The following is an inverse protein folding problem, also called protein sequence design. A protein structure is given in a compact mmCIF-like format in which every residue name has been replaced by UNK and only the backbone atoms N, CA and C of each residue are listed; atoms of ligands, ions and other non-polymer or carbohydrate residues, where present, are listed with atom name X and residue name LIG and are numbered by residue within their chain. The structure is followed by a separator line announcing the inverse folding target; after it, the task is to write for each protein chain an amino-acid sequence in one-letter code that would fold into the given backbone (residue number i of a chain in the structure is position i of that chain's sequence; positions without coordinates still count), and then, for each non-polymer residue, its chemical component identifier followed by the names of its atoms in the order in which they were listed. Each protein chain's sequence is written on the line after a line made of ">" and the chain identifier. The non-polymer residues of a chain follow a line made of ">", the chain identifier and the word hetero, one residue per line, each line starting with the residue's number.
data_IF_933166544382
#
_entry.id   IF_933166544382
#
_cell.length_a   1.000
_cell.length_b   1.000
_cell.length_c   1.000
_cell.angle_alpha   90.00
_cell.angle_beta   90.00
_cell.angle_gamma   90.00
#
_symmetry.space_group_name_H-M   'P 1'
#
loop_
_entity.id
_entity.type
_entity.pdbx_description
1 polymer ?
2 non-polymer ?
3 water ?
#
# COMPACT_ATOMS: atom_id res chain seq x y z
N UNK A 50 -19.32 -13.13 -5.77
CA UNK A 50 -19.07 -14.43 -5.08
C UNK A 50 -18.53 -14.26 -3.67
N UNK A 51 -17.86 -15.29 -3.14
CA UNK A 51 -17.11 -15.19 -1.86
C UNK A 51 -15.64 -14.72 -2.04
N UNK A 52 -15.06 -14.23 -0.95
CA UNK A 52 -13.81 -13.49 -1.02
C UNK A 52 -12.62 -14.43 -1.16
N UNK A 53 -11.85 -14.23 -2.22
CA UNK A 53 -10.69 -15.06 -2.55
C UNK A 53 -9.37 -14.46 -2.04
N UNK A 54 -8.50 -15.30 -1.48
CA UNK A 54 -7.18 -14.85 -1.05
C UNK A 54 -6.18 -14.70 -2.18
N UNK A 55 -5.24 -13.78 -1.99
CA UNK A 55 -4.17 -13.51 -2.94
C UNK A 55 -3.03 -12.77 -2.24
N UNK A 56 -1.93 -12.55 -2.94
CA UNK A 56 -0.92 -11.66 -2.44
C UNK A 56 -0.06 -11.08 -3.55
N UNK A 57 0.61 -9.98 -3.20
CA UNK A 57 1.68 -9.44 -3.96
C UNK A 57 2.92 -9.69 -3.15
N UNK A 58 4.05 -9.62 -3.82
CA UNK A 58 5.34 -9.75 -3.17
C UNK A 58 6.22 -8.60 -3.65
N UNK A 59 6.99 -8.03 -2.73
CA UNK A 59 7.87 -6.91 -3.04
C UNK A 59 9.25 -7.39 -3.44
N UNK A 60 10.07 -6.44 -3.89
CA UNK A 60 11.49 -6.65 -4.22
C UNK A 60 12.29 -7.31 -3.12
N UNK A 61 11.92 -7.07 -1.87
CA UNK A 61 12.63 -7.67 -0.75
C UNK A 61 11.87 -8.89 -0.26
N UNK A 62 10.98 -9.43 -1.08
CA UNK A 62 10.22 -10.62 -0.72
C UNK A 62 9.22 -10.41 0.43
N UNK A 63 8.87 -9.15 0.75
CA UNK A 63 7.75 -8.93 1.65
C UNK A 63 6.48 -9.37 0.93
N UNK A 64 5.62 -10.07 1.64
CA UNK A 64 4.35 -10.55 1.11
C UNK A 64 3.26 -9.59 1.60
N UNK A 65 2.48 -9.06 0.65
CA UNK A 65 1.31 -8.24 0.96
C UNK A 65 0.09 -9.02 0.61
N UNK A 66 -0.62 -9.47 1.64
CA UNK A 66 -1.76 -10.29 1.44
C UNK A 66 -3.04 -9.45 1.28
N UNK A 67 -3.94 -9.98 0.45
CA UNK A 67 -5.23 -9.37 0.24
C UNK A 67 -6.31 -10.41 -0.01
N UNK A 68 -7.57 -10.00 0.15
CA UNK A 68 -8.74 -10.75 -0.32
C UNK A 68 -9.41 -9.92 -1.40
N UNK A 69 -10.03 -10.57 -2.39
CA UNK A 69 -10.77 -9.87 -3.43
C UNK A 69 -12.07 -10.56 -3.86
N UNK A 70 -12.85 -9.79 -4.62
CA UNK A 70 -14.08 -10.21 -5.24
C UNK A 70 -14.04 -9.66 -6.65
N UNK A 71 -14.28 -10.52 -7.63
CA UNK A 71 -14.23 -10.17 -9.05
C UNK A 71 -15.61 -10.51 -9.64
N UNK A 72 -16.43 -9.48 -9.91
CA UNK A 72 -17.72 -9.63 -10.59
C UNK A 72 -17.46 -9.25 -12.04
N UNK A 73 -18.52 -8.90 -12.77
CA UNK A 73 -18.42 -8.58 -14.19
C UNK A 73 -17.20 -7.69 -14.54
N UNK A 74 -17.39 -6.37 -14.52
CA UNK A 74 -16.30 -5.44 -14.86
C UNK A 74 -15.65 -4.85 -13.60
N UNK A 75 -15.87 -5.50 -12.47
CA UNK A 75 -15.64 -4.94 -11.16
C UNK A 75 -14.67 -5.81 -10.38
N UNK A 76 -13.66 -5.19 -9.80
CA UNK A 76 -12.77 -5.89 -8.90
C UNK A 76 -12.59 -5.05 -7.66
N UNK A 77 -12.95 -5.63 -6.53
CA UNK A 77 -12.81 -5.00 -5.24
C UNK A 77 -11.76 -5.78 -4.47
N UNK A 78 -10.76 -5.08 -3.98
CA UNK A 78 -9.60 -5.73 -3.37
C UNK A 78 -9.19 -5.03 -2.07
N UNK A 79 -9.12 -5.80 -0.99
CA UNK A 79 -8.72 -5.30 0.29
C UNK A 79 -7.41 -5.92 0.74
N UNK A 80 -6.46 -5.07 1.17
CA UNK A 80 -5.24 -5.54 1.83
C UNK A 80 -5.57 -5.89 3.26
N UNK A 81 -5.11 -7.08 3.70
CA UNK A 81 -5.54 -7.66 4.97
C UNK A 81 -4.46 -7.86 6.05
N UNK A 82 -3.20 -7.54 5.76
CA UNK A 82 -2.14 -7.66 6.78
C UNK A 82 -2.28 -6.72 8.00
N UNK A 83 -2.95 -5.58 7.84
CA UNK A 83 -2.94 -4.57 8.89
C UNK A 83 -4.34 -4.14 9.31
N UNK A 84 -5.23 -5.11 9.48
CA UNK A 84 -6.54 -4.80 10.03
C UNK A 84 -6.38 -4.44 11.53
N UNK A 85 -6.67 -3.19 11.90
CA UNK A 85 -6.54 -2.77 13.29
C UNK A 85 -7.60 -3.48 14.14
N UNK A 86 -7.32 -3.60 15.44
CA UNK A 86 -8.17 -4.33 16.39
C UNK A 86 -8.30 -3.54 17.67
N UNK A 87 -9.47 -3.65 18.30
CA UNK A 87 -9.58 -3.35 19.71
C UNK A 87 -9.06 -4.54 20.48
N UNK A 88 -8.00 -4.31 21.23
CA UNK A 88 -7.32 -5.38 21.94
C UNK A 88 -7.85 -5.59 23.34
N UNK A 89 -8.47 -4.55 23.88
CA UNK A 89 -9.27 -4.67 25.06
C UNK A 89 -10.44 -3.76 24.81
N UNK A 90 -11.28 -3.52 25.84
CA UNK A 90 -12.47 -2.74 25.53
C UNK A 90 -12.28 -1.24 25.27
N UNK A 91 -11.11 -0.69 25.59
CA UNK A 91 -10.87 0.77 25.48
C UNK A 91 -9.74 1.15 24.52
N UNK A 92 -9.03 0.19 23.94
CA UNK A 92 -7.84 0.53 23.20
C UNK A 92 -7.92 -0.04 21.80
N UNK A 93 -7.69 0.82 20.81
CA UNK A 93 -7.62 0.42 19.42
C UNK A 93 -6.18 0.49 18.98
N UNK A 94 -5.70 -0.60 18.40
CA UNK A 94 -4.39 -0.62 17.79
C UNK A 94 -4.45 -0.64 16.27
N UNK A 95 -3.78 0.33 15.64
CA UNK A 95 -3.52 0.29 14.22
C UNK A 95 -2.37 -0.62 14.01
N UNK A 96 -2.40 -1.25 12.86
CA UNK A 96 -1.33 -2.07 12.40
C UNK A 96 -0.81 -1.38 11.16
N UNK A 97 0.44 -1.64 10.83
CA UNK A 97 1.09 -1.00 9.71
C UNK A 97 1.41 -2.00 8.64
N UNK A 98 1.18 -1.65 7.37
CA UNK A 98 1.97 -2.26 6.29
C UNK A 98 3.27 -1.47 6.15
N UNK A 99 4.39 -2.12 6.40
CA UNK A 99 5.66 -1.45 6.48
C UNK A 99 6.42 -1.63 5.19
N UNK A 100 6.75 -0.53 4.53
CA UNK A 100 7.50 -0.57 3.30
C UNK A 100 8.81 0.20 3.46
N UNK A 101 9.93 -0.47 3.20
CA UNK A 101 11.26 0.11 3.39
C UNK A 101 11.77 0.67 2.08
N UNK A 102 12.88 1.41 2.15
CA UNK A 102 13.57 2.00 1.01
C UNK A 102 13.81 1.00 -0.09
N UNK A 103 14.31 -0.17 0.29
CA UNK A 103 14.67 -1.23 -0.65
C UNK A 103 13.48 -1.81 -1.47
N UNK A 104 12.25 -1.63 -0.97
CA UNK A 104 11.01 -1.92 -1.74
C UNK A 104 10.65 -0.86 -2.83
N UNK A 105 11.30 0.31 -2.82
CA UNK A 105 11.00 1.39 -3.77
C UNK A 105 11.97 1.45 -4.91
N UNK A 106 11.50 1.99 -6.02
CA UNK A 106 12.36 2.29 -7.15
C UNK A 106 13.18 3.53 -6.87
N UNK A 107 14.35 3.55 -7.50
CA UNK A 107 15.27 4.69 -7.53
C UNK A 107 15.52 5.12 -8.99
N UNK A 108 15.45 6.44 -9.29
CA UNK A 108 15.27 7.59 -8.40
C UNK A 108 13.82 7.95 -8.05
N UNK A 109 13.65 8.50 -6.85
CA UNK A 109 12.36 8.97 -6.37
C UNK A 109 12.21 10.46 -6.71
N UNK A 110 11.17 10.79 -7.48
CA UNK A 110 10.86 12.19 -7.83
C UNK A 110 9.54 12.66 -7.25
N UNK A 111 9.46 13.92 -6.82
CA UNK A 111 8.18 14.53 -6.40
C UNK A 111 7.39 13.77 -5.30
N UNK A 112 8.10 13.29 -4.28
CA UNK A 112 7.48 12.53 -3.19
C UNK A 112 6.51 11.44 -3.71
N UNK A 113 7.00 10.71 -4.71
CA UNK A 113 6.30 9.59 -5.30
C UNK A 113 7.16 8.36 -5.12
N UNK A 114 6.66 7.40 -4.33
CA UNK A 114 7.38 6.17 -4.03
C UNK A 114 6.69 5.01 -4.74
N UNK A 115 7.45 4.36 -5.61
CA UNK A 115 6.94 3.33 -6.47
C UNK A 115 7.45 1.98 -6.00
N UNK A 116 6.49 1.10 -5.72
CA UNK A 116 6.74 -0.22 -5.17
C UNK A 116 6.42 -1.27 -6.25
N UNK A 117 7.44 -1.75 -7.00
CA UNK A 117 7.17 -2.83 -7.98
C UNK A 117 6.75 -4.05 -7.25
N UNK A 118 5.75 -4.74 -7.78
CA UNK A 118 5.18 -5.93 -7.15
C UNK A 118 5.21 -7.11 -8.14
N UNK A 119 5.15 -8.32 -7.60
CA UNK A 119 5.01 -9.50 -8.42
C UNK A 119 3.82 -10.33 -7.96
N UNK A 120 3.18 -10.97 -8.92
CA UNK A 120 2.04 -11.83 -8.65
C UNK A 120 0.79 -10.99 -8.57
N UNK A 121 -0.19 -11.49 -7.83
CA UNK A 121 -1.43 -10.76 -7.57
C UNK A 121 -2.17 -10.40 -8.84
N UNK A 122 -2.94 -9.31 -8.77
CA UNK A 122 -3.77 -8.87 -9.90
C UNK A 122 -3.20 -7.65 -10.59
N UNK A 123 -3.69 -7.41 -11.81
CA UNK A 123 -3.22 -6.33 -12.69
C UNK A 123 -4.37 -5.40 -12.94
N UNK A 124 -4.38 -4.29 -12.19
CA UNK A 124 -5.48 -3.32 -12.20
C UNK A 124 -4.95 -1.91 -12.26
N UNK A 125 -5.71 -1.06 -12.93
CA UNK A 125 -5.54 0.36 -12.85
C UNK A 125 -6.60 0.86 -11.84
N UNK A 126 -6.22 1.02 -10.57
CA UNK A 126 -7.19 1.35 -9.53
C UNK A 126 -7.47 2.87 -9.45
N UNK A 127 -8.52 3.25 -8.73
CA UNK A 127 -8.55 4.66 -8.39
C UNK A 127 -7.55 4.92 -7.27
N UNK A 128 -7.42 6.20 -6.96
CA UNK A 128 -6.55 6.69 -5.89
C UNK A 128 -7.33 6.65 -4.61
N UNK A 129 -6.70 6.09 -3.57
CA UNK A 129 -7.25 6.13 -2.22
C UNK A 129 -6.32 6.87 -1.28
N UNK A 130 -6.90 7.75 -0.43
CA UNK A 130 -6.09 8.35 0.61
C UNK A 130 -5.94 7.44 1.83
N UNK A 131 -4.81 7.53 2.50
CA UNK A 131 -4.48 6.64 3.61
C UNK A 131 -3.72 7.43 4.68
N UNK A 132 -3.56 6.82 5.86
CA UNK A 132 -2.76 7.37 6.94
C UNK A 132 -1.42 6.78 6.75
N UNK A 133 -0.41 7.63 6.64
CA UNK A 133 0.96 7.21 6.54
C UNK A 133 1.74 7.67 7.73
N UNK A 134 2.77 6.92 8.06
CA UNK A 134 3.80 7.44 8.90
C UNK A 134 5.07 7.23 8.11
N UNK A 135 5.80 8.32 7.92
CA UNK A 135 6.98 8.36 7.08
C UNK A 135 8.16 8.50 8.04
N UNK A 136 9.00 7.47 8.12
CA UNK A 136 10.14 7.46 9.05
C UNK A 136 11.40 7.89 8.28
N UNK A 137 12.07 8.95 8.74
CA UNK A 137 13.32 9.40 8.13
C UNK A 137 14.52 8.60 8.63
N UNK A 138 15.64 8.70 7.93
CA UNK A 138 16.88 7.98 8.33
C UNK A 138 17.41 8.33 9.74
N UNK A 139 17.14 9.55 10.20
CA UNK A 139 17.49 10.00 11.54
C UNK A 139 16.40 9.65 12.57
N UNK A 140 15.53 8.71 12.19
CA UNK A 140 14.42 8.20 13.01
C UNK A 140 13.29 9.19 13.38
N UNK A 141 13.38 10.46 12.97
CA UNK A 141 12.20 11.33 13.06
C UNK A 141 11.12 10.78 12.10
N UNK A 142 9.87 11.15 12.36
CA UNK A 142 8.75 10.61 11.63
C UNK A 142 7.67 11.66 11.48
N UNK A 143 6.91 11.55 10.38
CA UNK A 143 5.84 12.48 10.08
C UNK A 143 4.58 11.71 9.71
N UNK A 144 3.48 12.09 10.34
CA UNK A 144 2.20 11.54 10.01
C UNK A 144 1.64 12.39 8.89
N UNK A 145 1.13 11.72 7.85
CA UNK A 145 0.63 12.37 6.64
C UNK A 145 -0.57 11.66 6.09
N UNK A 146 -1.40 12.41 5.37
CA UNK A 146 -2.35 11.84 4.42
C UNK A 146 -1.61 11.48 3.13
N UNK A 147 -1.53 10.17 2.87
CA UNK A 147 -0.90 9.64 1.66
C UNK A 147 -1.96 9.33 0.65
N UNK A 148 -1.55 9.15 -0.60
CA UNK A 148 -2.48 8.80 -1.68
C UNK A 148 -1.92 7.59 -2.43
N UNK A 149 -2.71 6.54 -2.54
CA UNK A 149 -2.21 5.28 -3.08
C UNK A 149 -3.04 4.79 -4.28
N UNK A 150 -2.35 4.24 -5.26
CA UNK A 150 -2.98 3.62 -6.42
C UNK A 150 -2.25 2.35 -6.79
N UNK A 151 -2.96 1.48 -7.50
CA UNK A 151 -2.30 0.38 -8.19
C UNK A 151 -2.36 0.70 -9.66
N UNK A 152 -1.24 0.52 -10.33
CA UNK A 152 -1.11 0.76 -11.76
C UNK A 152 -0.31 -0.44 -12.35
N UNK A 153 -0.34 -0.56 -13.66
CA UNK A 153 0.37 -1.64 -14.37
C UNK A 153 1.40 -1.02 -15.35
N UNK A 154 2.62 -1.53 -15.31
CA UNK A 154 3.67 -1.10 -16.25
C UNK A 154 4.53 -2.30 -16.72
N UNK A 155 4.68 -2.43 -18.04
CA UNK A 155 5.42 -3.56 -18.61
C UNK A 155 4.85 -4.89 -18.07
N UNK A 156 3.51 -4.94 -18.04
CA UNK A 156 2.79 -6.08 -17.52
C UNK A 156 2.95 -6.36 -16.05
N UNK A 157 3.59 -5.45 -15.30
CA UNK A 157 3.78 -5.66 -13.88
C UNK A 157 2.96 -4.69 -13.02
N UNK A 158 2.38 -5.20 -11.92
CA UNK A 158 1.71 -4.30 -11.00
C UNK A 158 2.69 -3.48 -10.14
N UNK A 159 2.35 -2.21 -9.94
CA UNK A 159 3.09 -1.35 -9.07
C UNK A 159 2.13 -0.60 -8.17
N UNK A 160 2.53 -0.41 -6.92
CA UNK A 160 1.82 0.45 -5.96
C UNK A 160 2.47 1.82 -5.96
N UNK A 161 1.66 2.84 -6.20
CA UNK A 161 2.13 4.22 -6.25
C UNK A 161 1.72 4.87 -4.93
N UNK A 162 2.69 5.37 -4.20
CA UNK A 162 2.43 6.03 -2.93
C UNK A 162 2.94 7.46 -2.98
N UNK A 163 2.05 8.43 -2.86
CA UNK A 163 2.44 9.81 -2.87
C UNK A 163 2.17 10.42 -1.54
N UNK A 164 3.16 11.16 -1.07
CA UNK A 164 3.00 11.93 0.16
C UNK A 164 3.62 13.34 0.07
N UNK A 165 3.81 14.00 1.21
CA UNK A 165 4.27 15.36 1.26
C UNK A 165 5.80 15.41 1.44
N UNK A 166 6.39 16.60 1.20
CA UNK A 166 7.82 16.77 1.44
C UNK A 166 8.23 16.49 2.88
N UNK A 167 9.38 15.85 3.06
CA UNK A 167 9.96 15.69 4.40
C UNK A 167 11.42 16.16 4.40
N UNK A 168 11.87 16.72 5.55
CA UNK A 168 13.23 17.23 5.71
C UNK A 168 14.21 16.11 6.00
N UNK A 169 14.43 15.28 4.99
CA UNK A 169 15.36 14.17 5.08
C UNK A 169 14.97 13.11 4.08
N UNK A 170 15.83 12.10 3.95
CA UNK A 170 15.54 10.89 3.19
C UNK A 170 14.72 9.89 4.02
N UNK A 171 13.82 9.18 3.34
CA UNK A 171 12.89 8.25 3.98
C UNK A 171 13.50 6.85 4.08
N UNK A 172 13.46 6.31 5.30
CA UNK A 172 13.88 4.94 5.61
C UNK A 172 12.68 3.98 5.41
N UNK A 173 11.48 4.47 5.69
CA UNK A 173 10.36 3.57 5.78
C UNK A 173 9.06 4.36 5.72
N UNK A 174 8.07 3.77 5.08
CA UNK A 174 6.73 4.29 5.07
C UNK A 174 5.86 3.20 5.68
N UNK A 175 5.09 3.57 6.70
CA UNK A 175 4.05 2.70 7.26
C UNK A 175 2.65 3.15 6.83
N UNK A 176 1.90 2.26 6.20
CA UNK A 176 0.51 2.51 5.89
C UNK A 176 -0.29 1.98 7.06
N UNK A 177 -0.95 2.88 7.78
CA UNK A 177 -1.66 2.57 9.03
C UNK A 177 -3.17 2.38 8.85
N UNK A 178 -3.62 2.63 7.62
CA UNK A 178 -5.00 2.52 7.18
C UNK A 178 -5.29 1.14 6.62
N UNK A 179 -6.54 0.69 6.74
CA UNK A 179 -7.02 -0.49 6.02
C UNK A 179 -7.46 -0.07 4.61
N UNK A 180 -6.73 -0.57 3.62
CA UNK A 180 -6.89 -0.18 2.23
C UNK A 180 -7.84 -1.11 1.51
N UNK A 181 -8.84 -0.55 0.85
CA UNK A 181 -9.66 -1.30 -0.08
C UNK A 181 -9.86 -0.47 -1.36
N UNK A 182 -9.63 -1.10 -2.50
CA UNK A 182 -9.79 -0.48 -3.78
C UNK A 182 -10.98 -1.08 -4.47
N UNK A 183 -11.88 -0.23 -4.94
CA UNK A 183 -12.90 -0.63 -5.90
C UNK A 183 -12.39 -0.25 -7.31
N UNK A 184 -12.27 -1.23 -8.22
CA UNK A 184 -11.67 -1.04 -9.53
C UNK A 184 -12.64 -1.40 -10.66
N UNK A 185 -12.59 -0.64 -11.76
CA UNK A 185 -13.28 -0.99 -12.99
C UNK A 185 -12.33 -1.67 -13.97
N UNK A 186 -12.73 -2.85 -14.43
CA UNK A 186 -12.00 -3.60 -15.43
C UNK A 186 -12.63 -3.34 -16.80
N UNK A 187 -11.79 -3.00 -17.79
CA UNK A 187 -12.21 -2.84 -19.20
C UNK A 187 -13.32 -1.84 -19.52
X LIG B 1 2.06 -1.34 -20.12
X LIG B 1 0.87 -0.69 -20.81
X LIG B 1 -0.45 -1.02 -20.09
X LIG B 1 -0.65 -0.20 -18.81
X LIG B 1 -0.54 1.28 -19.17
X LIG B 1 0.87 1.53 -19.75
X LIG B 1 1.12 2.97 -20.19
X LIG B 1 2.38 3.12 -21.07
X LIG B 1 2.06 3.67 -22.47
X LIG B 1 -1.81 3.03 -18.01
X LIG B 1 -2.18 3.69 -16.70
X LIG B 1 -0.88 2.07 -17.99
X LIG B 1 1.83 -2.26 -19.29
X LIG B 1 3.23 -0.97 -20.40
X LIG B 1 0.84 -1.14 -22.19
X LIG B 1 -1.93 -0.43 -18.18
X LIG B 1 1.01 0.73 -20.92
X LIG B 1 -0.05 3.42 -20.90
X LIG B 1 3.34 4.00 -20.48
X LIG B 1 3.17 3.43 -23.34
X LIG B 1 -2.35 3.36 -19.03
#
# INVERSE_FOLDING_TARGET
>A
MGSSHHHHHHSSGLVPRGSHMASMTGGQQMGRGSEFGPPTTMVTGTVSPGRATNGQFVTKTAKVLRYKFVRWDALLIIQFIDNIGVMENPTFYRNKSIELRSADFLSPMLNNTYIVPLNGGVRVESPTIPVQLEVILENNSSFIQVGFVRLTVKNGNPHMIIQCNPVPGNIKMIKIKSVMLFTCLIG
>B hetero
1 SIA C1 C2 C3 C4 C5 C6 C7 C8 C9 C10 C11 N5 O1A O1B O2 O4 O6 O7 O8 O9 O10
#
